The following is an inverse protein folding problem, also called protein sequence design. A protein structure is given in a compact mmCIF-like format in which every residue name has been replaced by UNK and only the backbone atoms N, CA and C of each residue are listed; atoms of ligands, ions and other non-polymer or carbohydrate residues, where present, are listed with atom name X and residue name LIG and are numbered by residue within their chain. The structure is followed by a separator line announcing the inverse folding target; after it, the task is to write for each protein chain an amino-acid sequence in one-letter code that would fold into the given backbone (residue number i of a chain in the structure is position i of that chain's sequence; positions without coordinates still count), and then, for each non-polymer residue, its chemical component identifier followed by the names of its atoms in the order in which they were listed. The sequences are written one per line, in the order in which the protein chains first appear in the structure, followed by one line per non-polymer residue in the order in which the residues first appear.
data_IF_846888435763
#
_entry.id   IF_846888435763
#
_cell.length_a   1.000
_cell.length_b   1.000
_cell.length_c   1.000
_cell.angle_alpha   90.00
_cell.angle_beta   90.00
_cell.angle_gamma   90.00
#
_symmetry.space_group_name_H-M   'P 1'
#
loop_
_entity.id
_entity.type
_entity.pdbx_description
1 polymer ?
#
# COMPACT_ATOMS: atom_id res chain seq x y z
N UNK A 1 43.09 -96.44 -19.48
CA UNK A 1 43.10 -95.29 -20.40
C UNK A 1 41.23 -94.86 -20.04
N UNK A 2 41.15 -93.81 -19.13
CA UNK A 2 39.77 -93.40 -19.77
C UNK A 2 40.20 -91.76 -19.30
N UNK A 3 39.96 -90.84 -20.37
CA UNK A 3 40.27 -89.26 -20.19
C UNK A 3 38.52 -88.69 -19.21
N UNK A 4 39.03 -87.82 -18.42
CA UNK A 4 37.54 -87.54 -17.73
C UNK A 4 37.83 -85.84 -18.24
N UNK A 5 36.66 -85.64 -18.94
CA UNK A 5 36.35 -84.11 -18.73
C UNK A 5 35.73 -83.57 -18.18
N UNK A 6 36.61 -82.60 -17.42
CA UNK A 6 36.00 -81.07 -16.13
C UNK A 6 35.27 -80.05 -16.81
N UNK A 7 34.10 -80.65 -16.26
CA UNK A 7 32.96 -79.24 -17.24
C UNK A 7 33.39 -77.99 -16.36
N UNK A 8 34.02 -76.78 -16.46
CA UNK A 8 33.11 -75.30 -15.56
C UNK A 8 32.65 -74.93 -15.71
N UNK A 9 31.44 -74.78 -14.84
CA UNK A 9 30.61 -74.15 -14.52
C UNK A 9 31.02 -72.50 -13.94
N UNK A 10 30.53 -71.74 -15.34
CA UNK A 10 30.26 -69.89 -15.11
C UNK A 10 29.15 -70.15 -14.17
N UNK A 11 29.50 -69.51 -13.22
CA UNK A 11 28.49 -68.66 -12.40
C UNK A 11 28.42 -67.47 -12.90
N UNK A 12 27.21 -66.54 -13.58
CA UNK A 12 26.93 -65.31 -13.85
C UNK A 12 26.76 -64.51 -12.98
N UNK A 13 27.00 -63.88 -12.47
CA UNK A 13 26.36 -62.80 -11.24
C UNK A 13 25.67 -61.85 -11.84
N UNK A 14 24.83 -61.76 -11.98
CA UNK A 14 23.71 -60.54 -12.13
C UNK A 14 23.38 -59.66 -10.89
N UNK A 15 23.98 -58.87 -11.36
CA UNK A 15 24.16 -57.85 -10.33
C UNK A 15 22.92 -56.76 -10.60
N UNK A 16 21.89 -56.62 -9.90
CA UNK A 16 20.92 -55.48 -9.45
C UNK A 16 21.36 -53.88 -8.83
N UNK A 17 21.95 -53.67 -9.70
CA UNK A 17 21.99 -51.83 -9.50
C UNK A 17 20.59 -51.44 -9.09
N UNK A 18 20.47 -51.01 -8.27
CA UNK A 18 19.04 -50.39 -7.59
C UNK A 18 19.93 -49.03 -8.05
N UNK A 19 19.36 -48.54 -9.25
CA UNK A 19 19.54 -47.17 -9.23
C UNK A 19 18.57 -46.49 -8.35
N UNK A 20 19.17 -45.69 -7.43
CA UNK A 20 18.59 -44.41 -6.67
C UNK A 20 17.80 -43.58 -8.15
N UNK A 21 16.58 -43.33 -8.05
CA UNK A 21 15.93 -42.27 -9.41
C UNK A 21 15.60 -41.28 -7.96
N UNK A 22 16.96 -39.95 -8.19
CA UNK A 22 16.87 -38.94 -7.53
C UNK A 22 15.68 -38.33 -8.17
N UNK A 23 14.69 -38.23 -7.68
CA UNK A 23 13.44 -36.99 -7.16
C UNK A 23 14.16 -35.80 -7.64
N UNK A 24 13.59 -35.58 -9.08
CA UNK A 24 13.48 -34.36 -9.78
C UNK A 24 12.13 -33.26 -8.69
N UNK A 25 12.05 -33.20 -7.36
CA UNK A 25 11.42 -32.37 -7.14
C UNK A 25 11.67 -31.43 -7.35
N UNK A 26 11.30 -29.44 -7.34
CA UNK A 26 11.58 -28.96 -7.33
C UNK A 26 12.15 -28.33 -5.70
N UNK A 27 12.91 -27.79 -5.48
CA UNK A 27 13.39 -27.26 -4.27
C UNK A 27 11.88 -26.69 -3.28
N UNK A 28 11.22 -27.20 -2.11
CA UNK A 28 10.16 -26.68 -1.60
C UNK A 28 10.78 -25.72 -1.31
N UNK A 29 9.85 -24.34 -2.58
CA UNK A 29 9.33 -23.13 -2.17
C UNK A 29 8.98 -22.77 -0.72
N UNK A 30 10.01 -22.73 0.47
CA UNK A 30 9.28 -22.10 1.39
C UNK A 30 8.00 -21.35 1.19
N UNK A 31 6.57 -22.05 1.85
CA UNK A 31 5.53 -21.52 1.53
C UNK A 31 5.56 -19.86 1.95
N UNK A 32 6.15 -19.24 1.79
CA UNK A 32 6.09 -17.72 2.65
C UNK A 32 4.63 -17.42 2.47
N UNK A 33 4.09 -16.83 3.65
CA UNK A 33 2.45 -17.20 3.85
C UNK A 33 2.53 -15.93 3.05
N UNK A 34 1.37 -15.58 2.68
CA UNK A 34 0.96 -14.05 2.06
C UNK A 34 0.83 -12.96 2.77
N UNK A 35 1.99 -11.78 2.70
CA UNK A 35 2.28 -10.74 3.73
C UNK A 35 1.92 -9.19 3.13
N UNK A 36 1.05 -8.55 4.02
CA UNK A 36 0.43 -7.66 3.40
C UNK A 36 0.81 -6.19 4.12
N UNK A 37 0.77 -5.33 3.64
CA UNK A 37 1.21 -3.82 4.02
C UNK A 37 -0.15 -3.22 3.92
N UNK A 38 -0.81 -2.62 5.39
CA UNK A 38 -1.49 -1.66 5.19
C UNK A 38 -1.20 -0.49 5.35
N UNK A 39 -1.35 0.76 4.77
CA UNK A 39 -0.83 2.30 4.90
C UNK A 39 -2.46 2.51 5.14
N UNK A 40 -2.75 3.01 6.70
CA UNK A 40 -3.48 4.23 7.12
C UNK A 40 -3.15 5.76 7.34
N UNK A 41 -4.50 6.17 6.49
CA UNK A 41 -4.96 8.03 7.10
C UNK A 41 -5.91 8.18 7.80
N UNK A 42 -6.57 9.22 7.48
CA UNK A 42 -7.54 9.81 8.40
C UNK A 42 -8.96 10.20 7.78
N UNK A 43 -8.82 11.09 6.97
CA UNK A 43 -9.83 12.01 6.23
C UNK A 43 -10.65 11.15 5.82
N UNK A 44 -10.64 9.86 5.25
CA UNK A 44 -11.64 9.04 4.31
C UNK A 44 -12.28 8.10 5.32
N UNK A 45 -12.08 8.19 6.35
CA UNK A 45 -12.59 7.19 7.88
C UNK A 45 -13.72 7.65 7.75
N UNK A 46 -14.62 6.67 7.84
CA UNK A 46 -16.35 6.51 7.79
C UNK A 46 -16.77 7.42 8.65
N UNK A 47 -17.64 8.83 8.43
CA UNK A 47 -17.68 9.37 9.51
C UNK A 47 -17.09 10.97 10.04
N UNK A 48 -15.71 10.85 9.21
CA UNK A 48 -15.44 12.12 9.20
C UNK A 48 -15.62 13.24 8.31
N UNK A 49 -15.75 14.42 8.51
CA UNK A 49 -16.21 15.24 7.61
C UNK A 49 -15.26 17.16 7.88
N UNK A 50 -14.60 16.87 8.94
CA UNK A 50 -13.91 17.83 9.12
C UNK A 50 -12.41 17.91 9.74
N UNK A 51 -11.52 18.94 9.66
CA UNK A 51 -10.25 18.93 10.59
C UNK A 51 -10.26 18.87 12.09
N UNK A 52 -11.66 19.11 12.47
CA UNK A 52 -11.41 19.17 14.14
C UNK A 52 -11.44 17.20 14.27
N UNK A 53 -11.64 16.66 13.78
CA UNK A 53 -11.61 15.31 14.14
C UNK A 53 -10.33 14.58 12.87
N UNK A 54 -9.96 15.23 12.23
CA UNK A 54 -8.78 14.40 11.98
C UNK A 54 -7.09 15.27 12.86
N UNK A 55 -7.25 16.18 13.15
CA UNK A 55 -6.13 17.25 13.88
C UNK A 55 -6.00 17.17 15.40
N UNK A 56 -4.72 16.32 15.58
CA UNK A 56 -4.27 16.01 17.01
C UNK A 56 -4.98 16.70 18.42
N UNK A 57 -5.56 18.14 17.89
CA UNK A 57 -6.12 19.10 19.24
C UNK A 57 -7.60 19.44 18.85
N UNK A 58 -8.00 18.06 17.90
CA UNK A 58 -9.51 18.32 17.52
C UNK A 58 -10.32 18.09 18.57
N UNK A 59 -11.15 18.67 19.15
CA UNK A 59 -12.36 17.80 20.28
C UNK A 59 -13.03 16.27 19.79
N UNK A 60 -12.78 15.74 18.63
CA UNK A 60 -13.54 14.57 17.98
C UNK A 60 -12.37 13.66 17.28
N UNK A 61 -10.82 14.06 18.22
CA UNK A 61 -9.79 13.44 17.53
C UNK A 61 -10.15 11.72 18.00
N UNK A 62 -10.58 11.63 19.23
CA UNK A 62 -10.05 10.55 19.94
C UNK A 62 -11.40 9.17 19.36
N UNK A 63 -12.14 10.03 19.38
CA UNK A 63 -13.44 9.43 18.56
C UNK A 63 -12.75 8.81 17.16
N UNK A 64 -12.24 10.00 16.28
CA UNK A 64 -12.04 9.27 14.77
C UNK A 64 -10.73 8.33 15.04
N UNK A 65 -9.62 8.09 16.10
CA UNK A 65 -8.42 7.36 16.19
C UNK A 65 -9.09 6.47 16.04
N UNK A 66 -10.67 5.68 17.24
CA UNK A 66 -10.77 4.56 17.57
C UNK A 66 -11.74 4.06 16.04
N UNK A 67 -12.37 4.97 15.46
CA UNK A 67 -12.92 4.40 13.94
C UNK A 67 -11.56 4.13 13.40
N UNK A 68 -10.67 4.55 13.02
CA UNK A 68 -9.54 4.28 12.27
C UNK A 68 -9.16 2.82 12.73
N UNK A 69 -8.96 2.79 13.99
CA UNK A 69 -8.18 1.61 14.40
C UNK A 69 -9.16 0.11 14.13
N UNK A 70 -10.84 0.35 13.88
CA UNK A 70 -11.16 -0.77 13.99
C UNK A 70 -11.63 -0.44 12.38
N UNK A 71 -11.55 0.12 11.62
CA UNK A 71 -11.49 -0.17 10.45
C UNK A 71 -10.28 -0.97 9.80
N UNK A 72 -8.63 -0.08 10.47
CA UNK A 72 -8.29 -0.73 9.92
C UNK A 72 -7.50 -2.46 10.34
N UNK A 73 -8.22 -2.61 11.36
CA UNK A 73 -8.77 -4.24 12.17
C UNK A 73 -9.21 -4.91 11.02
N UNK A 74 -11.02 -4.35 10.84
CA UNK A 74 -11.33 -4.81 9.49
C UNK A 74 -10.71 -5.23 7.77
N UNK A 75 -9.76 -4.39 7.67
CA UNK A 75 -8.72 -5.02 6.77
C UNK A 75 -7.59 -5.77 7.27
N UNK A 76 -7.07 -5.87 8.42
CA UNK A 76 -6.72 -7.33 8.72
C UNK A 76 -7.15 -8.64 9.22
N UNK A 77 -8.80 -8.54 9.21
CA UNK A 77 -9.31 -9.74 9.60
C UNK A 77 -9.71 -10.33 8.48
N UNK A 78 -10.04 -9.43 7.46
CA UNK A 78 -9.94 -10.17 6.03
C UNK A 78 -8.77 -10.57 5.28
N UNK A 79 -7.40 -9.63 5.62
CA UNK A 79 -6.10 -10.12 5.50
C UNK A 79 -5.67 -11.69 5.94
N UNK A 80 -6.33 -11.86 7.62
CA UNK A 80 -5.93 -13.29 7.88
C UNK A 80 -7.21 -14.32 7.17
N UNK A 81 -8.65 -13.55 7.35
CA UNK A 81 -9.46 -14.72 6.26
C UNK A 81 -8.83 -15.11 4.78
N UNK A 82 -7.91 -14.50 4.41
CA UNK A 82 -7.07 -14.46 2.89
C UNK A 82 -6.24 -15.09 3.29
N UNK A 83 -5.44 -15.52 4.48
CA UNK A 83 -4.47 -16.58 4.58
C UNK A 83 -3.27 -15.70 4.78
N UNK A 84 -3.14 -14.96 5.31
CA UNK A 84 -2.05 -13.38 5.60
C UNK A 84 -0.98 -14.11 7.03
N UNK A 85 -0.02 -14.11 6.92
CA UNK A 85 0.97 -14.80 8.06
C UNK A 85 1.61 -13.81 8.28
N UNK A 86 1.96 -12.70 8.01
CA UNK A 86 2.61 -11.28 8.39
C UNK A 86 1.37 -10.15 7.99
N UNK A 87 1.68 -9.56 8.77
CA UNK A 87 0.73 -7.94 8.47
C UNK A 87 1.45 -6.99 9.07
N UNK A 88 1.42 -5.89 8.51
CA UNK A 88 2.37 -4.87 8.71
C UNK A 88 1.57 -3.41 8.77
N UNK A 89 1.30 -2.82 9.38
CA UNK A 89 0.32 -1.55 9.64
C UNK A 89 1.16 -0.53 9.86
N UNK A 90 0.79 0.19 8.91
CA UNK A 90 1.86 1.45 8.48
C UNK A 90 0.62 2.86 8.93
N UNK A 91 1.07 3.84 10.78
CA UNK A 91 0.10 4.89 10.40
C UNK A 91 0.59 6.21 9.93
N UNK A 92 0.22 6.64 8.94
CA UNK A 92 0.32 7.54 7.78
C UNK A 92 -0.22 8.87 7.94
N UNK A 93 -1.36 9.11 8.67
CA UNK A 93 -1.61 10.44 9.17
C UNK A 93 -0.84 11.60 10.24
N UNK A 94 -0.66 12.54 9.69
CA UNK A 94 -0.30 13.65 10.75
C UNK A 94 1.35 13.16 11.48
N UNK A 95 1.07 12.81 12.78
CA UNK A 95 2.12 12.57 13.70
C UNK A 95 2.44 11.20 13.43
N UNK A 96 1.41 10.39 12.86
CA UNK A 96 1.88 9.02 12.93
C UNK A 96 1.40 8.42 14.14
N UNK A 97 0.73 8.66 14.82
CA UNK A 97 0.54 8.40 16.24
C UNK A 97 -1.11 8.10 16.28
N UNK A 98 -1.62 7.72 15.52
CA UNK A 98 -3.43 7.72 15.18
C UNK A 98 -4.14 6.61 15.63
N UNK A 99 -3.49 5.38 14.88
CA UNK A 99 -4.39 3.83 15.35
C UNK A 99 -3.69 3.44 16.81
N UNK A 100 -4.61 3.50 17.38
CA UNK A 100 -4.73 3.25 19.06
C UNK A 100 -4.20 1.72 19.26
N UNK A 101 -2.76 1.72 19.51
CA UNK A 101 -2.13 0.00 19.97
C UNK A 101 -2.90 -0.90 20.81
N UNK A 102 -3.63 -0.29 21.66
CA UNK A 102 -4.24 -1.38 22.90
C UNK A 102 -5.63 -1.90 22.09
N UNK A 103 -6.14 -0.91 20.84
CA UNK A 103 -6.83 -1.82 20.21
C UNK A 103 -6.75 -2.30 18.93
N UNK A 104 -5.72 -2.15 18.53
CA UNK A 104 -5.04 -2.87 16.78
C UNK A 104 -5.28 -4.50 17.23
N UNK A 105 -5.59 -5.09 16.14
CA UNK A 105 -5.39 -6.76 16.23
C UNK A 105 -4.07 -7.31 16.37
N UNK A 106 -4.05 -8.62 17.17
CA UNK A 106 -3.16 -8.71 18.06
C UNK A 106 -2.47 -9.15 17.10
N UNK A 107 -2.42 -9.76 15.61
CA UNK A 107 -1.68 -10.65 14.49
C UNK A 107 -1.16 -9.65 13.77
N UNK A 108 -1.00 -8.62 14.18
CA UNK A 108 -0.48 -7.57 12.95
C UNK A 108 0.48 -6.61 14.04
N UNK A 109 1.68 -6.10 13.33
CA UNK A 109 2.57 -5.37 13.61
C UNK A 109 2.23 -4.00 13.24
N UNK A 110 2.50 -2.74 14.24
CA UNK A 110 2.50 -1.22 13.82
C UNK A 110 3.68 -0.59 13.85
N UNK A 111 4.16 -0.43 12.88
CA UNK A 111 4.72 1.31 12.59
C UNK A 111 4.05 1.98 12.74
N UNK A 112 4.75 2.72 13.60
CA UNK A 112 3.97 4.84 14.10
C UNK A 112 5.33 5.79 14.14
N UNK A 113 4.88 6.59 14.60
CA UNK A 113 6.28 7.41 14.19
C UNK A 113 6.49 8.00 13.22
N UNK A 114 7.14 9.59 13.32
CA UNK A 114 7.12 10.72 12.18
C UNK A 114 8.58 10.10 11.27
N UNK A 115 8.96 10.23 9.99
CA UNK A 115 10.41 9.36 9.73
C UNK A 115 10.65 10.76 8.85
N UNK A 116 12.21 10.88 8.39
CA UNK A 116 12.58 12.01 7.50
C UNK A 116 12.64 11.12 6.27
N UNK A 117 12.41 9.72 6.39
CA UNK A 117 12.60 9.22 5.12
C UNK A 117 11.50 9.17 4.03
N UNK A 118 11.87 9.60 2.49
CA UNK A 118 11.02 9.52 1.42
C UNK A 118 9.82 8.80 1.29
N UNK A 119 9.95 8.02 1.92
CA UNK A 119 8.65 6.83 1.75
C UNK A 119 7.46 7.22 2.66
N UNK A 120 8.25 7.65 3.45
CA UNK A 120 7.10 8.41 4.85
C UNK A 120 5.42 7.43 4.86
N UNK A 121 4.82 7.33 3.99
CA UNK A 121 3.37 6.64 4.97
C UNK A 121 3.89 5.05 4.40
N UNK A 122 4.57 4.97 3.25
CA UNK A 122 4.96 3.85 3.13
C UNK A 122 6.40 3.18 3.70
N UNK A 123 6.52 3.92 4.33
CA UNK A 123 8.01 3.54 5.68
C UNK A 123 7.93 1.51 6.03
N UNK A 124 8.54 0.95 5.60
CA UNK A 124 9.15 -0.73 5.82
C UNK A 124 8.47 -1.48 4.78
N UNK A 125 7.72 -0.76 3.96
CA UNK A 125 7.56 -1.77 2.64
C UNK A 125 8.85 -2.39 1.87
N UNK A 126 9.01 -3.37 1.20
CA UNK A 126 10.20 -3.58 0.48
C UNK A 126 9.33 -5.17 -0.45
N UNK A 127 10.45 -5.65 -1.51
CA UNK A 127 9.91 -6.62 -2.13
C UNK A 127 9.51 -8.26 -1.42
N UNK A 128 9.53 -8.39 -0.16
CA UNK A 128 8.76 -9.05 0.41
C UNK A 128 7.47 -9.27 0.69
N UNK A 129 6.92 -8.48 0.07
CA UNK A 129 4.93 -7.80 0.50
C UNK A 129 4.92 -8.48 -0.92
N UNK A 130 3.41 -9.20 -0.70
CA UNK A 130 2.44 -9.43 -1.63
C UNK A 130 1.44 -8.81 -1.91
N UNK A 131 0.96 -7.75 -1.15
CA UNK A 131 0.38 -7.10 -1.31
C UNK A 131 -0.09 -5.90 -0.56
N UNK A 132 -0.83 -4.30 -0.96
CA UNK A 132 -0.82 -3.13 -0.63
C UNK A 132 -2.41 -2.68 -0.25
N UNK A 133 -2.79 -2.27 0.80
CA UNK A 133 -4.06 -2.11 1.22
C UNK A 133 -4.30 -0.86 2.11
N UNK A 134 -5.07 0.40 1.41
CA UNK A 134 -4.99 1.56 2.02
C UNK A 134 -6.07 1.78 2.64
N UNK A 135 -6.35 2.49 3.54
CA UNK A 135 -7.04 2.51 4.74
C UNK A 135 -7.71 4.08 5.08
N UNK A 136 -8.81 4.96 5.04
CA UNK A 136 -9.08 5.90 5.22
C UNK A 136 -8.12 7.07 4.50
N UNK A 137 -8.24 6.60 3.14
CA UNK A 137 -7.57 7.67 2.17
C UNK A 137 -8.74 8.91 1.44
N UNK A 138 -8.10 10.17 0.86
CA UNK A 138 -8.74 10.61 0.72
C UNK A 138 -8.98 11.68 -0.59
N UNK A 139 -9.52 12.29 -0.97
CA UNK A 139 -9.67 12.86 -2.79
C UNK A 139 -8.03 14.16 -2.51
N UNK A 140 -6.91 13.90 -3.60
CA UNK A 140 -6.05 14.90 -3.77
C UNK A 140 -6.69 16.34 -3.47
N UNK A 141 -5.87 17.00 -3.70
CA UNK A 141 -6.06 18.37 -3.71
C UNK A 141 -6.54 18.80 -4.95
N UNK A 142 -7.18 19.80 -5.07
CA UNK A 142 -8.12 20.42 -5.98
C UNK A 142 -9.06 19.59 -6.25
N UNK A 143 -9.74 18.95 -5.35
CA UNK A 143 -11.36 17.85 -5.69
C UNK A 143 -12.07 18.50 -5.78
N UNK A 144 -13.03 19.15 -6.75
CA UNK A 144 -14.42 19.92 -6.38
C UNK A 144 -14.94 19.15 -5.47
N UNK A 145 -15.39 19.64 -4.73
CA UNK A 145 -16.31 18.61 -3.50
C UNK A 145 -16.26 17.65 -2.69
N UNK A 146 -14.65 17.91 -3.06
CA UNK A 146 -13.59 16.51 -2.19
C UNK A 146 -13.75 16.90 -0.48
N UNK A 147 -14.35 15.77 0.26
CA UNK A 147 -14.11 16.28 1.82
C UNK A 147 -12.71 16.23 1.58
N UNK A 148 -12.28 17.34 2.61
CA UNK A 148 -10.65 17.38 3.25
C UNK A 148 -9.96 17.13 1.90
N UNK A 149 -9.89 17.64 1.19
CA UNK A 149 -9.03 17.09 0.12
C UNK A 149 -7.95 18.22 -0.16
N UNK A 150 -6.69 17.13 0.01
CA UNK A 150 -5.36 17.98 -0.13
C UNK A 150 -4.71 16.55 -0.61
N UNK A 151 -3.14 16.98 -0.68
CA UNK A 151 -1.87 16.03 -0.66
C UNK A 151 -1.17 16.57 -0.09
N UNK A 152 -0.76 15.56 0.83
CA UNK A 152 0.27 15.42 2.14
C UNK A 152 0.01 16.71 2.83
N UNK A 153 -0.73 17.98 2.43
CA UNK A 153 -0.13 19.44 3.03
C UNK A 153 -1.13 20.41 2.25
N UNK A 154 -1.82 20.95 3.10
CA UNK A 154 -3.67 22.03 2.94
C UNK A 154 -2.42 22.97 2.16
N UNK A 155 -1.04 23.21 1.83
CA UNK A 155 0.04 24.27 1.21
C UNK A 155 0.10 23.76 -0.33
N UNK A 156 -0.36 22.22 -1.00
CA UNK A 156 0.35 21.80 -1.63
C UNK A 156 -1.48 22.16 -2.69
N UNK A 157 -1.33 22.95 -4.04
CA UNK A 157 -2.68 22.73 -4.82
C UNK A 157 -2.86 21.76 -5.77
N UNK A 158 -0.97 21.21 -6.34
CA UNK A 158 -1.18 19.95 -7.01
C UNK A 158 0.00 19.83 -7.18
N UNK A 159 0.07 18.41 -6.84
CA UNK A 159 1.76 17.20 -7.24
C UNK A 159 0.90 16.34 -8.45
N UNK A 160 2.10 16.76 -9.49
CA UNK A 160 1.83 15.93 -10.70
C UNK A 160 3.39 14.86 -11.11
N UNK A 161 3.31 14.12 -11.64
CA UNK A 161 4.98 13.50 -11.66
C UNK A 161 4.54 13.07 -12.87
N UNK A 162 5.35 13.38 -14.15
CA UNK A 162 5.21 12.82 -15.37
C UNK A 162 3.57 13.28 -16.55
N UNK A 163 3.40 14.43 -16.08
CA UNK A 163 2.00 14.66 -16.19
C UNK A 163 0.57 14.06 -15.71
N UNK A 164 0.91 13.12 -14.81
CA UNK A 164 -0.30 12.84 -13.95
C UNK A 164 -0.26 13.41 -12.46
N UNK A 165 -1.40 14.21 -12.17
CA UNK A 165 -1.61 14.62 -11.15
C UNK A 165 -2.12 13.80 -9.88
N UNK A 166 -1.40 13.57 -8.64
CA UNK A 166 -1.42 12.02 -7.69
C UNK A 166 -2.12 13.02 -6.74
N UNK A 167 -2.84 12.00 -6.21
CA UNK A 167 -3.46 11.61 -4.71
C UNK A 167 -2.43 11.23 -3.86
N UNK A 168 -2.79 11.11 -2.84
CA UNK A 168 -1.67 10.66 -2.08
C UNK A 168 -1.27 8.98 -1.95
N UNK A 169 -2.66 8.05 -2.47
CA UNK A 169 -2.92 6.92 -2.99
C UNK A 169 -1.75 6.63 -4.02
N UNK A 170 -2.00 7.53 -5.20
CA UNK A 170 -1.18 7.66 -6.24
C UNK A 170 0.46 7.57 -6.29
N UNK A 171 0.68 8.69 -5.46
CA UNK A 171 2.51 8.07 -5.10
C UNK A 171 2.93 7.34 -4.35
N UNK A 172 1.91 7.03 -3.27
CA UNK A 172 2.23 5.83 -2.55
C UNK A 172 1.88 3.99 -3.01
N UNK A 173 1.18 4.62 -3.88
CA UNK A 173 1.15 3.39 -5.23
C UNK A 173 2.03 3.09 -5.45
N UNK A 174 3.03 4.57 -6.30
CA UNK A 174 4.51 4.41 -7.05
C UNK A 174 5.40 3.84 -6.17
N UNK A 175 5.39 4.00 -4.68
CA UNK A 175 6.53 3.42 -4.48
C UNK A 175 6.48 2.25 -3.45
N UNK A 176 5.21 1.45 -3.90
CA UNK A 176 4.65 0.32 -3.38
C UNK A 176 5.21 -0.20 -4.57
N UNK A 177 5.41 0.10 -6.32
CA UNK A 177 5.02 -0.59 -7.61
C UNK A 177 6.72 -0.62 -7.81
N UNK A 178 7.60 0.47 -6.63
CA UNK A 178 9.25 0.53 -7.07
C UNK A 178 9.42 -1.06 -6.50
N UNK A 179 8.61 -1.86 -5.57
CA UNK A 179 8.66 -3.31 -4.75
C UNK A 179 8.18 -4.10 -5.47
N UNK A 180 7.91 -4.04 -6.70
CA UNK A 180 6.80 -4.66 -7.61
C UNK A 180 5.53 -5.32 -6.88
N UNK A 181 4.96 -4.45 -6.05
CA UNK A 181 4.27 -4.81 -5.34
C UNK A 181 2.85 -4.15 -5.05
N UNK A 182 1.67 -4.86 -5.84
CA UNK A 182 0.45 -3.97 -6.19
C UNK A 182 -0.70 -3.28 -4.75
N UNK A 183 -1.08 -2.27 -5.09
CA UNK A 183 -2.46 -1.80 -4.15
C UNK A 183 -3.95 -2.47 -4.61
N UNK A 184 -3.94 -4.00 -3.90
CA UNK A 184 -5.05 -4.37 -4.22
C UNK A 184 -6.46 -3.45 -3.93
N UNK A 185 -6.87 -2.68 -2.40
CA UNK A 185 -7.41 -2.39 -2.14
C UNK A 185 -7.73 -0.99 -1.25
N UNK A 186 -8.32 0.20 -1.73
CA UNK A 186 -8.26 1.22 -0.86
C UNK A 186 -9.94 1.57 -0.34
N UNK A 187 -9.86 2.16 0.89
CA UNK A 187 -11.53 2.06 1.25
C UNK A 187 -10.91 4.15 1.97
N UNK A 188 -11.63 4.73 1.42
CA UNK A 188 -11.93 6.36 1.52
C UNK A 188 -13.12 6.80 1.00
N UNK A 189 -13.13 8.19 0.87
CA UNK A 189 -13.95 8.75 0.26
C UNK A 189 -14.65 8.47 -1.41
N UNK A 190 -15.57 8.83 -1.81
CA UNK A 190 -16.84 8.24 -3.34
C UNK A 190 -14.75 8.88 -3.56
N UNK A 191 -14.33 10.08 -4.04
CA UNK A 191 -13.64 10.71 -5.31
C UNK A 191 -12.42 9.97 -5.13
N UNK A 192 -11.83 9.62 -4.19
CA UNK A 192 -10.93 8.68 -3.84
C UNK A 192 -10.66 7.65 -4.84
N UNK A 193 -12.00 6.77 -4.54
CA UNK A 193 -12.37 5.59 -5.31
C UNK A 193 -12.22 5.76 -6.73
N UNK A 194 -12.80 6.98 -6.91
CA UNK A 194 -12.84 7.22 -8.58
C UNK A 194 -11.28 7.13 -9.29
N UNK A 195 -10.72 8.19 -7.84
CA UNK A 195 -9.16 8.48 -8.26
C UNK A 195 -8.33 7.59 -8.76
N UNK A 196 -8.41 6.70 -8.01
CA UNK A 196 -7.27 5.37 -8.00
C UNK A 196 -7.98 4.27 -8.51
N UNK A 197 -8.79 4.17 -8.93
CA UNK A 197 -9.85 3.32 -10.36
C UNK A 197 -9.29 3.96 -11.54
N UNK A 198 -9.35 5.09 -11.90
CA UNK A 198 -9.14 5.79 -13.31
C UNK A 198 -7.25 5.44 -13.04
N UNK A 199 -6.56 5.95 -11.67
CA UNK A 199 -4.78 5.51 -11.89
C UNK A 199 -4.67 3.79 -12.06
N UNK A 200 -4.99 3.13 -11.46
CA UNK A 200 -4.30 1.67 -11.04
C UNK A 200 -5.42 0.58 -12.42
N UNK A 201 -6.69 0.87 -12.27
CA UNK A 201 -7.13 0.03 -13.45
C UNK A 201 -7.81 -0.96 -12.02
N UNK A 202 -7.17 -2.24 -12.58
CA UNK A 202 -7.70 -2.97 -11.51
C UNK A 202 -7.50 -2.65 -9.91
N UNK A 203 -8.40 -2.44 -9.11
CA UNK A 203 -8.48 -2.27 -7.53
C UNK A 203 -9.54 -2.22 -7.37
N UNK A 204 -9.79 -2.69 -5.44
CA UNK A 204 -11.01 -2.66 -5.32
C UNK A 204 -11.12 -1.61 -4.54
N UNK A 205 -12.46 -1.07 -4.27
CA UNK A 205 -12.49 0.07 -3.69
C UNK A 205 -13.88 -0.02 -3.02
N UNK A 206 -13.35 0.69 -1.43
CA UNK A 206 -14.66 0.57 -0.46
C UNK A 206 -14.44 1.97 -0.39
N UNK A 207 -15.99 2.79 -0.80
CA UNK A 207 -16.67 4.07 -0.55
C UNK A 207 -17.19 3.90 0.61
N UNK A 208 -16.65 4.69 1.91
CA UNK A 208 -17.05 5.02 3.33
C UNK A 208 -18.13 6.10 2.96
N UNK A 209 -18.03 6.90 2.28
CA UNK A 209 -18.53 8.47 1.94
C UNK A 209 -18.46 8.69 1.23
N UNK A 210 -19.44 9.60 0.69
CA UNK A 210 -19.97 10.88 -0.74
C UNK A 210 -19.58 12.06 -0.22
N UNK A 211 -18.98 12.53 -0.31
CA UNK A 211 -18.30 14.09 -0.30
C UNK A 211 -19.06 15.41 -0.81
N UNK A 212 -19.74 16.04 -0.14
CA UNK A 212 -20.42 16.96 -0.77
C UNK A 212 -20.02 18.47 -0.70
N UNK A 213 -18.86 18.96 -0.75
CA UNK A 213 -18.30 19.57 -0.50
C UNK A 213 -18.12 19.90 0.82
N UNK A 214 -18.69 20.55 2.37
CA UNK A 214 -18.37 20.75 3.36
C UNK A 214 -19.62 19.48 3.69
N UNK A 215 -20.33 18.85 3.42
CA UNK A 215 -20.73 17.64 3.91
C UNK A 215 -20.44 16.38 4.08
N UNK A 216 -21.07 15.67 3.97
CA UNK A 216 -20.79 13.57 3.67
C UNK A 216 -21.74 13.16 4.00
N UNK A 217 -22.55 12.11 2.66
CA UNK A 217 -23.43 11.35 3.13
C UNK A 217 -22.79 10.19 3.03
N UNK A 218 -22.41 9.79 4.80
CA UNK A 218 -22.02 8.50 4.88
C UNK A 218 -22.54 6.64 5.00
N UNK A 219 -22.19 5.76 4.95
CA UNK A 219 -22.51 4.57 5.43
C UNK A 219 -22.41 4.35 7.26
N UNK A 220 -23.18 3.77 8.03
CA UNK A 220 -22.66 3.56 9.43
C UNK A 220 -21.45 2.61 9.70
N UNK A 221 -20.55 3.18 10.67
CA UNK A 221 -19.15 2.44 10.40
C UNK A 221 -19.38 1.14 10.42
N UNK A 222 -19.71 0.57 11.12
CA UNK A 222 -19.65 -1.09 11.55
C UNK A 222 -20.05 -1.71 10.16
N UNK A 223 -20.52 -1.06 9.13
CA UNK A 223 -21.55 -1.78 8.01
C UNK A 223 -20.17 -0.81 6.72
N UNK A 224 -19.08 -0.14 7.07
CA UNK A 224 -17.95 0.17 6.72
C UNK A 224 -16.75 -0.88 6.45
N UNK A 225 -16.89 -1.13 8.14
CA UNK A 225 -15.86 -2.30 8.70
C UNK A 225 -16.07 -3.56 7.89
N UNK A 226 -17.70 -4.09 7.74
CA UNK A 226 -17.91 -5.11 7.32
C UNK A 226 -17.38 -5.22 5.68
N UNK A 227 -17.94 -4.26 5.03
CA UNK A 227 -17.34 -3.97 3.33
C UNK A 227 -15.95 -4.12 3.36
N UNK A 228 -14.73 -3.40 4.20
CA UNK A 228 -13.76 -3.38 4.45
C UNK A 228 -12.95 -4.55 4.58
N UNK A 229 -13.46 -5.44 5.41
CA UNK A 229 -13.29 -7.23 5.93
C UNK A 229 -13.48 -7.35 4.11
N UNK A 230 -14.72 -7.80 4.15
CA UNK A 230 -15.01 -8.60 2.87
C UNK A 230 -14.03 -8.51 1.49
N UNK A 231 -14.01 -6.90 1.35
CA UNK A 231 -13.42 -6.33 0.17
C UNK A 231 -11.57 -6.92 0.28
N UNK A 232 -11.44 -6.68 1.42
CA UNK A 232 -9.76 -6.94 1.89
C UNK A 232 -9.25 -8.86 1.36
N UNK A 233 -10.51 -9.45 1.89
CA UNK A 233 -10.18 -10.95 1.53
C UNK A 233 -10.74 -11.06 0.41
N UNK A 234 -11.66 -10.72 -0.35
CA UNK A 234 -11.59 -10.85 -1.85
C UNK A 234 -10.41 -10.55 -2.93
N UNK A 235 -10.52 -9.47 -2.62
CA UNK A 235 -9.23 -8.78 -3.41
C UNK A 235 -7.66 -9.85 -2.78
N UNK A 236 -7.07 -9.74 -1.92
CA UNK A 236 -6.13 -10.88 -1.56
C UNK A 236 -6.62 -12.52 -2.01
N UNK A 237 -7.27 -13.18 -2.12
CA UNK A 237 -7.97 -13.74 -2.84
C UNK A 237 -7.43 -14.13 -4.42
N UNK A 238 -7.78 -12.85 -5.09
CA UNK A 238 -7.57 -12.57 -6.38
C UNK A 238 -6.30 -11.84 -6.45
N UNK A 239 -4.72 -12.15 -5.88
CA UNK A 239 -3.94 -11.69 -6.17
C UNK A 239 -2.94 -11.50 -7.49
N UNK A 240 -3.65 -12.39 -8.46
CA UNK A 240 -3.29 -12.39 -9.85
C UNK A 240 -3.58 -11.61 -10.64
N UNK A 241 -4.92 -10.87 -10.27
CA UNK A 241 -5.48 -9.82 -11.18
C UNK A 241 -4.72 -8.02 -11.11
N UNK A 242 -3.87 -8.08 -9.72
CA UNK A 242 -3.52 -6.64 -9.54
C UNK A 242 -2.53 -6.72 -10.05
N UNK A 243 -2.25 -5.52 -10.45
CA UNK A 243 -0.63 -4.88 -11.07
C UNK A 243 -0.28 -3.86 -10.42
N UNK A 244 1.15 -3.68 -10.15
CA UNK A 244 1.95 -2.90 -9.28
C UNK A 244 2.31 -1.28 -10.31
N UNK A 245 1.58 -0.16 -9.66
CA UNK A 245 1.35 0.81 -10.33
C UNK A 245 2.68 1.47 -10.36
N UNK A 246 2.96 1.99 -11.83
CA UNK A 246 4.28 2.83 -11.89
C UNK A 246 4.35 3.95 -13.47
N UNK A 247 5.52 4.34 -12.72
CA UNK A 247 5.65 5.60 -13.49
C UNK A 247 7.12 5.25 -13.99
N UNK A 248 7.16 5.86 -15.50
CA UNK A 248 8.52 5.56 -16.35
C UNK A 248 9.50 6.82 -15.97
N UNK A 249 10.68 6.60 -15.36
CA UNK A 249 11.51 7.19 -15.62
C UNK A 249 12.04 7.65 -16.71
N UNK A 250 12.78 8.98 -16.92
CA UNK A 250 12.69 10.07 -15.80
C UNK A 250 11.65 10.53 -15.33
N UNK A 251 11.71 10.75 -13.92
CA UNK A 251 10.54 11.09 -12.99
C UNK A 251 10.65 12.75 -12.99
N UNK A 252 9.48 13.10 -14.01
CA UNK A 252 9.46 14.56 -14.09
C UNK A 252 8.04 15.90 -13.23
N UNK A 253 9.01 15.80 -11.92
CA UNK A 253 7.56 16.25 -10.99
C UNK A 253 7.33 18.09 -11.69
N UNK A 254 6.19 18.26 -11.32
CA UNK A 254 5.71 19.62 -11.17
C UNK A 254 4.87 19.67 -9.97
N UNK A 255 5.19 20.65 -8.83
CA UNK A 255 4.65 20.66 -7.53
C UNK A 255 4.25 22.31 -7.81
N UNK A 256 3.04 22.51 -7.32
CA UNK A 256 2.15 23.90 -7.04
C UNK A 256 1.85 23.99 -5.84
N UNK A 257 1.75 24.92 -5.18
CA UNK A 257 1.85 25.73 -3.50
C UNK A 257 1.02 26.74 -3.65
N UNK A 258 0.37 27.52 -2.46
CA UNK A 258 0.03 27.98 -1.88
C UNK A 258 1.29 29.22 -1.23
N UNK A 259 2.10 28.63 -0.67
CA UNK A 259 3.34 29.30 0.07
C UNK A 259 4.70 28.60 -0.39
N UNK A 260 5.35 29.17 -0.99
CA UNK A 260 6.51 28.96 -1.61
C UNK A 260 7.66 28.59 -0.16
N UNK A 261 8.04 27.70 -0.25
CA UNK A 261 9.63 26.95 0.51
C UNK A 261 11.30 27.58 0.45
N UNK A 262 12.26 27.03 0.51
CA UNK A 262 13.02 26.68 0.08
C UNK A 262 13.16 25.93 -1.04
N UNK A 263 14.02 26.27 -2.00
CA UNK A 263 14.01 25.18 -3.26
C UNK A 263 15.12 23.97 -2.96
N UNK A 264 14.22 22.74 -3.06
CA UNK A 264 15.19 21.87 -3.11
C UNK A 264 16.51 21.41 -4.05
N UNK A 265 17.80 21.08 -3.96
CA UNK A 265 19.04 21.19 -4.64
C UNK A 265 18.63 20.73 -5.81
N UNK A 266 18.74 21.25 -6.90
CA UNK A 266 18.61 20.92 -8.71
C UNK A 266 17.08 21.03 -9.06
N UNK A 267 16.28 21.48 -8.00
CA UNK A 267 14.79 22.26 -8.50
C UNK A 267 14.89 23.50 -8.85
N UNK A 268 13.81 23.89 -9.81
CA UNK A 268 14.01 24.65 -10.08
C UNK A 268 12.55 25.48 -10.18
N UNK A 269 12.46 26.71 -10.20
CA UNK A 269 11.10 27.72 -10.00
C UNK A 269 10.43 27.81 -11.35
N UNK A 270 9.29 27.22 -11.78
CA UNK A 270 8.69 27.99 -13.48
C UNK A 270 7.54 28.72 -13.43
N UNK A 271 7.24 29.28 -12.57
CA UNK A 271 6.20 29.65 -12.10
C UNK A 271 5.87 30.39 -10.64
N UNK A 272 4.98 31.46 -10.43
CA UNK A 272 4.33 31.75 -8.69
C UNK A 272 4.15 31.10 -8.26
N UNK A 273 4.76 29.82 -6.88
CA UNK A 273 4.19 29.11 -6.34
C UNK A 273 4.46 27.72 -7.42
N UNK A 274 4.99 27.67 -8.35
CA UNK A 274 5.04 26.63 -9.34
C UNK A 274 7.07 26.52 -9.30
N UNK A 275 7.10 24.80 -9.00
CA UNK A 275 8.36 24.13 -8.74
C UNK A 275 8.31 22.97 -9.86
N UNK A 276 9.34 22.72 -10.68
CA UNK A 276 9.78 21.28 -11.17
C UNK A 276 11.12 20.33 -10.72
N UNK A 277 11.09 19.65 -10.57
CA UNK A 277 12.23 18.87 -9.96
C UNK A 277 12.41 17.29 -11.08
N UNK A 278 13.29 17.08 -11.39
CA UNK A 278 13.20 15.86 -12.45
C UNK A 278 14.90 14.45 -11.15
N UNK A 279 14.04 13.53 -11.58
CA UNK A 279 15.33 12.87 -11.11
C UNK A 279 14.94 11.33 -11.82
N UNK A 280 16.06 10.23 -12.13
CA UNK A 280 15.86 9.09 -12.31
C UNK A 280 15.15 8.19 -11.41
N UNK A 281 15.60 8.93 -9.61
CA UNK A 281 14.91 7.85 -8.68
C UNK A 281 13.80 8.59 -8.30
N UNK A 282 12.70 7.70 -8.15
CA UNK A 282 11.59 8.21 -7.23
C UNK A 282 11.47 9.09 -6.22
N UNK A 283 11.97 8.13 -5.26
CA UNK A 283 12.51 8.71 -3.76
C UNK A 283 13.27 9.65 -3.78
N UNK A 284 14.08 10.08 -4.35
CA UNK A 284 14.54 11.45 -4.30
C UNK A 284 13.51 12.67 -5.09
N UNK A 285 12.44 12.46 -6.02
CA UNK A 285 11.81 13.08 -6.61
C UNK A 285 10.70 13.34 -4.89
N UNK A 286 10.29 12.03 -4.25
CA UNK A 286 9.56 12.76 -2.71
C UNK A 286 10.27 13.40 -1.62
N UNK A 287 11.95 13.11 -1.80
CA UNK A 287 12.70 13.94 -0.96
C UNK A 287 12.07 15.65 -1.34
N UNK A 288 12.31 15.63 -3.21
CA UNK A 288 12.26 16.76 -3.25
C UNK A 288 11.08 17.73 -2.98
N UNK A 289 9.42 16.73 -3.22
CA UNK A 289 8.14 17.20 -2.71
C UNK A 289 8.33 17.02 -1.36
N UNK A 290 8.53 16.52 -0.59
CA UNK A 290 8.66 16.74 1.13
C UNK A 290 9.12 17.85 1.93
N UNK A 291 10.32 18.62 0.82
CA UNK A 291 11.10 19.61 0.90
C UNK A 291 10.35 20.53 0.81
N UNK A 292 9.47 20.76 -0.37
CA UNK A 292 8.87 22.17 -0.73
C UNK A 292 7.23 22.57 -0.58
N UNK A 293 6.61 21.32 -0.21
CA UNK A 293 5.50 21.47 0.28
C UNK A 293 4.97 21.96 1.24
#
# INVERSE_FOLDING_TARGET
MKRGIAVLLMAVAVGWGCQAQASDEPPDAAEDGLKVFISVDLEGIAGVVNGNETGSSGSDYERVRKLTTLETNAAIEGALEAGATEIIVRDGHGAKTNVIPELLHKEAKLLRGVTARPENMMLGIDDTFDAVVFIGYHAKAGTEDGILAHTSSGNVIDLSVNGVSLPEAGYNAVIAGLHEVPVVMVAGDNWICDQVTELFGDVVTVETKIGMGTATLGLHPEVVQEKIRTATAEALQELGRFQPYRLEPPYQMVLKVRRERDLYPGAERTGEGEFTFSSMDFLEVMDAFNAMK
#
